data_IF_123363356253
#
_entry.id   IF_123363356253
#
_cell.length_a   1.000
_cell.length_b   1.000
_cell.length_c   1.000
_cell.angle_alpha   90.00
_cell.angle_beta   90.00
_cell.angle_gamma   90.00
#
_symmetry.space_group_name_H-M   'P 1'
#
loop_
_entity.id
_entity.type
_entity.pdbx_description
1 polymer ?
#
# COMPACT_ATOMS: atom_id res chain seq x y z
N UNK A 1 -30.10 -13.53 50.74
CA UNK A 1 -28.77 -14.38 50.65
C UNK A 1 -28.46 -14.86 49.13
N UNK A 2 -27.42 -13.86 48.40
CA UNK A 2 -25.95 -14.19 48.26
C UNK A 2 -25.39 -15.74 47.87
N UNK A 3 -24.95 -15.17 46.57
CA UNK A 3 -23.66 -16.40 45.69
C UNK A 3 -24.02 -15.60 44.62
N UNK A 4 -23.02 -14.53 44.11
CA UNK A 4 -21.67 -14.20 43.86
C UNK A 4 -20.82 -15.73 43.34
N UNK A 5 -20.47 -15.70 42.18
CA UNK A 5 -19.42 -16.14 41.47
C UNK A 5 -19.68 -16.45 40.07
N UNK A 6 -18.55 -16.32 38.91
CA UNK A 6 -16.91 -15.88 39.13
C UNK A 6 -16.95 -15.65 37.56
N UNK A 7 -16.24 -14.02 37.51
CA UNK A 7 -15.59 -13.92 36.00
C UNK A 7 -14.46 -14.29 35.80
N UNK A 8 -14.36 -15.32 34.73
CA UNK A 8 -13.50 -15.62 34.53
C UNK A 8 -12.25 -14.68 33.23
N UNK A 9 -11.45 -14.92 33.81
CA UNK A 9 -9.79 -14.05 33.45
C UNK A 9 -9.45 -14.26 32.00
N UNK A 10 -8.45 -13.87 31.37
CA UNK A 10 -8.64 -13.48 30.15
C UNK A 10 -7.14 -14.55 30.19
N UNK A 11 -6.74 -15.68 29.29
CA UNK A 11 -5.66 -16.13 29.38
C UNK A 11 -5.10 -15.84 27.72
N UNK A 12 -4.06 -14.51 28.13
CA UNK A 12 -3.46 -14.57 27.18
C UNK A 12 -2.32 -15.78 27.00
N UNK A 13 -2.08 -16.49 26.01
CA UNK A 13 -1.47 -17.20 25.50
C UNK A 13 -0.74 -16.89 24.09
N UNK A 14 -0.02 -16.05 23.90
CA UNK A 14 0.30 -15.19 23.55
C UNK A 14 1.65 -16.95 22.68
N UNK A 15 1.22 -17.68 22.07
CA UNK A 15 2.33 -18.90 21.37
C UNK A 15 2.92 -17.24 20.41
N UNK A 16 4.40 -17.75 20.66
CA UNK A 16 5.61 -17.24 19.77
C UNK A 16 5.65 -18.14 18.75
N UNK A 17 4.94 -17.66 17.38
CA UNK A 17 5.20 -18.08 16.66
C UNK A 17 6.90 -17.52 15.74
N UNK A 18 7.46 -18.68 16.08
CA UNK A 18 9.10 -18.64 15.74
C UNK A 18 8.92 -19.05 13.82
N UNK A 19 8.26 -17.99 12.54
CA UNK A 19 8.54 -18.54 11.75
C UNK A 19 9.72 -18.29 11.45
N UNK A 20 10.68 -19.22 11.61
CA UNK A 20 11.97 -18.58 10.91
C UNK A 20 12.08 -17.91 9.47
N UNK A 21 12.74 -16.80 9.42
CA UNK A 21 12.47 -16.17 8.19
C UNK A 21 13.66 -16.73 7.55
N UNK A 22 13.22 -17.66 6.66
CA UNK A 22 13.28 -18.48 5.39
C UNK A 22 13.65 -16.88 4.39
N UNK A 23 14.49 -16.75 4.14
CA UNK A 23 14.55 -15.64 2.87
C UNK A 23 14.21 -16.70 2.03
N UNK A 24 12.92 -16.70 1.41
CA UNK A 24 12.56 -16.98 0.56
C UNK A 24 13.57 -16.02 -0.99
N UNK A 25 14.66 -16.61 -1.26
CA UNK A 25 15.26 -16.11 -2.44
C UNK A 25 14.05 -17.01 -3.54
N UNK A 26 13.07 -16.40 -3.76
CA UNK A 26 11.41 -16.62 -4.81
C UNK A 26 12.08 -16.64 -5.96
N UNK A 27 12.70 -17.59 -6.43
CA UNK A 27 12.94 -17.87 -8.03
C UNK A 27 11.54 -17.53 -8.40
N UNK A 28 11.20 -17.01 -8.97
CA UNK A 28 9.92 -16.86 -9.50
C UNK A 28 10.09 -17.43 -11.18
N UNK A 29 9.93 -18.68 -11.23
CA UNK A 29 10.04 -19.38 -12.15
C UNK A 29 9.26 -18.91 -13.72
N UNK A 30 8.28 -18.22 -13.68
CA UNK A 30 7.69 -17.41 -14.15
C UNK A 30 8.25 -16.28 -15.13
N UNK A 31 9.28 -15.22 -14.32
CA UNK A 31 10.19 -14.90 -14.70
C UNK A 31 11.42 -15.51 -15.15
N UNK A 32 11.87 -16.50 -14.69
CA UNK A 32 13.00 -17.08 -14.84
C UNK A 32 12.41 -17.52 -16.76
N UNK A 33 11.39 -18.20 -16.98
CA UNK A 33 10.65 -18.82 -18.34
C UNK A 33 10.62 -17.42 -19.00
N UNK A 34 10.22 -16.10 -18.79
CA UNK A 34 10.47 -14.70 -19.52
C UNK A 34 11.53 -14.85 -20.06
N UNK A 35 12.47 -14.72 -19.12
CA UNK A 35 14.60 -14.91 -19.79
C UNK A 35 15.00 -15.55 -20.40
N UNK A 36 14.44 -16.80 -20.38
CA UNK A 36 14.86 -18.05 -20.91
C UNK A 36 13.69 -17.88 -22.16
N UNK A 37 12.96 -17.61 -22.31
CA UNK A 37 11.99 -17.37 -24.24
C UNK A 37 12.91 -15.80 -24.63
N UNK A 38 13.14 -15.02 -24.01
CA UNK A 38 14.30 -14.27 -24.75
C UNK A 38 15.11 -13.96 -25.49
N UNK A 39 15.69 -15.18 -24.41
CA UNK A 39 17.42 -15.85 -25.28
C UNK A 39 16.79 -16.41 -26.29
N UNK A 40 15.54 -17.33 -26.61
CA UNK A 40 15.81 -17.85 -27.92
C UNK A 40 15.11 -16.81 -28.57
N UNK A 41 14.86 -15.09 -28.69
CA UNK A 41 14.79 -14.57 -30.02
C UNK A 41 15.76 -13.77 -30.12
N UNK A 42 15.71 -13.70 -31.22
CA UNK A 42 17.24 -12.21 -31.89
C UNK A 42 17.08 -11.71 -31.53
N UNK A 43 18.04 -10.67 -31.28
CA UNK A 43 18.53 -9.60 -30.33
C UNK A 43 17.91 -8.53 -30.45
N UNK A 44 17.02 -8.06 -31.49
CA UNK A 44 16.50 -6.88 -32.16
C UNK A 44 15.17 -7.17 -31.42
N UNK A 45 14.52 -8.11 -30.63
CA UNK A 45 13.10 -8.50 -30.43
C UNK A 45 13.23 -9.07 -29.15
N UNK A 46 14.37 -8.96 -28.28
CA UNK A 46 14.63 -9.19 -26.88
C UNK A 46 14.29 -8.20 -25.98
N UNK A 47 14.23 -7.08 -26.49
CA UNK A 47 13.45 -5.57 -25.76
C UNK A 47 12.52 -5.32 -25.79
N UNK A 48 11.68 -6.28 -26.95
CA UNK A 48 10.32 -6.10 -27.45
C UNK A 48 9.30 -6.70 -26.01
N UNK A 49 8.18 -5.97 -25.81
CA UNK A 49 7.04 -6.21 -25.03
C UNK A 49 7.01 -7.62 -25.91
N UNK A 50 6.69 -8.33 -24.56
CA UNK A 50 5.94 -10.42 -25.12
C UNK A 50 4.44 -9.54 -25.61
N UNK A 51 4.05 -10.38 -26.46
CA UNK A 51 2.38 -10.18 -26.66
C UNK A 51 1.44 -11.23 -26.23
N UNK A 52 -0.01 -10.49 -25.65
CA UNK A 52 -0.32 -11.41 -24.60
C UNK A 52 -0.40 -12.69 -24.87
N UNK A 53 -0.27 -13.25 -25.90
CA UNK A 53 -0.77 -14.68 -26.33
C UNK A 53 0.81 -15.48 -26.13
N UNK A 54 2.23 -14.72 -26.24
CA UNK A 54 3.60 -15.54 -25.62
C UNK A 54 3.38 -15.37 -24.16
N UNK A 55 3.03 -14.26 -23.60
CA UNK A 55 2.84 -14.33 -22.09
C UNK A 55 2.05 -15.09 -21.19
N UNK A 56 0.60 -15.36 -22.24
CA UNK A 56 -0.30 -16.51 -21.66
C UNK A 56 0.35 -17.60 -21.77
N UNK A 57 0.89 -17.96 -22.89
CA UNK A 57 1.63 -19.41 -22.82
C UNK A 57 2.65 -19.62 -22.43
N UNK A 58 3.48 -18.88 -21.64
CA UNK A 58 4.96 -18.83 -21.07
C UNK A 58 4.20 -18.84 -19.64
N UNK A 59 3.19 -18.53 -19.17
CA UNK A 59 2.53 -18.70 -17.67
C UNK A 59 2.04 -20.09 -18.10
N UNK A 60 1.43 -20.52 -18.77
CA UNK A 60 0.86 -21.83 -19.07
C UNK A 60 1.58 -23.17 -18.30
N UNK A 61 3.03 -22.67 -19.16
CA UNK A 61 3.99 -23.87 -19.16
C UNK A 61 4.72 -23.61 -17.27
N UNK A 62 4.46 -22.49 -17.01
CA UNK A 62 5.21 -22.03 -16.10
C UNK A 62 4.11 -22.87 -15.07
N UNK A 63 2.90 -22.40 -15.11
CA UNK A 63 1.91 -23.41 -13.84
C UNK A 63 1.56 -24.79 -13.85
N UNK A 64 2.34 -25.35 -15.12
CA UNK A 64 1.97 -26.87 -15.74
C UNK A 64 1.08 -26.71 -16.74
N UNK A 65 0.45 -26.09 -17.52
CA UNK A 65 -0.31 -26.06 -18.53
C UNK A 65 -1.63 -26.56 -18.31
N UNK A 66 -2.57 -26.53 -19.23
CA UNK A 66 -3.96 -26.72 -19.45
C UNK A 66 -3.81 -28.06 -18.72
N UNK A 67 -2.71 -28.72 -18.55
CA UNK A 67 -3.06 -30.24 -18.34
C UNK A 67 -2.80 -31.36 -17.31
N UNK A 68 -2.06 -30.64 -16.19
CA UNK A 68 -2.04 -30.71 -14.96
C UNK A 68 -2.93 -31.37 -14.07
N UNK A 69 -3.97 -30.38 -13.83
CA UNK A 69 -5.19 -30.27 -13.34
C UNK A 69 -6.10 -31.38 -12.87
N UNK A 70 -6.53 -32.07 -14.19
CA UNK A 70 -7.25 -33.26 -14.34
C UNK A 70 -6.56 -34.32 -13.83
N UNK A 71 -5.33 -34.75 -14.14
CA UNK A 71 -5.36 -35.87 -13.82
C UNK A 71 -5.06 -35.82 -11.49
N UNK A 72 -4.71 -35.15 -11.23
CA UNK A 72 -5.01 -34.83 -9.72
C UNK A 72 -5.71 -35.59 -9.31
N UNK A 73 -7.35 -35.22 -10.21
CA UNK A 73 -8.59 -35.58 -9.72
C UNK A 73 -9.00 -36.56 -10.40
N UNK A 74 -8.92 -37.25 -11.13
CA UNK A 74 -9.23 -38.56 -12.08
C UNK A 74 -9.66 -37.31 -13.75
N UNK A 75 -10.18 -36.46 -13.35
CA UNK A 75 -11.24 -35.98 -14.44
C UNK A 75 -10.91 -35.76 -16.17
N UNK A 76 -11.69 -36.58 -17.54
CA UNK A 76 -10.85 -36.17 -18.53
C UNK A 76 -10.38 -34.64 -18.92
N UNK A 77 -9.84 -34.30 -19.86
CA UNK A 77 -9.31 -32.72 -20.27
C UNK A 77 -11.15 -32.05 -21.00
N UNK A 78 -11.90 -32.47 -21.29
CA UNK A 78 -13.16 -32.02 -21.90
C UNK A 78 -13.83 -31.32 -20.59
N UNK A 79 -13.94 -32.00 -19.30
CA UNK A 79 -15.08 -31.57 -18.34
C UNK A 79 -14.24 -30.19 -17.98
N UNK A 80 -13.06 -30.10 -18.35
CA UNK A 80 -12.46 -28.32 -17.28
C UNK A 80 -12.77 -27.45 -18.47
N UNK A 81 -12.70 -27.52 -19.46
CA UNK A 81 -13.08 -26.63 -20.47
C UNK A 81 -14.91 -25.87 -19.90
N UNK A 82 -15.66 -26.12 -19.64
CA UNK A 82 -17.18 -26.34 -19.08
C UNK A 82 -16.83 -25.64 -17.74
N UNK A 83 -16.01 -26.21 -16.98
CA UNK A 83 -15.84 -24.95 -15.77
C UNK A 83 -15.25 -23.95 -15.81
N UNK A 84 -14.25 -23.51 -16.72
CA UNK A 84 -13.86 -22.26 -16.70
C UNK A 84 -14.80 -21.52 -17.79
N UNK A 85 -15.67 -21.99 -18.82
CA UNK A 85 -16.61 -20.96 -19.06
C UNK A 85 -17.70 -21.00 -17.84
N UNK A 86 -18.15 -21.64 -17.09
CA UNK A 86 -19.28 -21.36 -16.08
C UNK A 86 -18.48 -20.35 -14.62
N UNK A 87 -17.31 -20.63 -14.95
CA UNK A 87 -16.63 -19.49 -13.78
C UNK A 87 -16.32 -18.23 -14.54
N UNK A 88 -15.72 -18.25 -15.97
CA UNK A 88 -15.55 -16.90 -16.54
C UNK A 88 -16.86 -15.85 -16.60
N UNK A 89 -18.04 -16.62 -16.65
CA UNK A 89 -19.72 -15.74 -16.37
C UNK A 89 -20.02 -15.51 -14.78
N UNK A 90 -18.96 -15.62 -14.29
CA UNK A 90 -19.11 -15.53 -12.49
C UNK A 90 -18.10 -13.87 -12.67
N UNK A 91 -17.29 -13.65 -13.12
CA UNK A 91 -16.48 -12.94 -13.12
C UNK A 91 -17.03 -11.52 -13.27
N UNK A 92 -18.56 -11.04 -13.73
CA UNK A 92 -19.22 -10.07 -13.61
C UNK A 92 -19.89 -9.58 -12.68
N UNK A 93 -19.60 -10.01 -11.44
CA UNK A 93 -20.29 -9.59 -10.11
C UNK A 93 -19.88 -8.44 -9.61
N UNK A 94 -20.30 -7.61 -9.77
CA UNK A 94 -20.87 -6.54 -9.69
C UNK A 94 -19.42 -5.53 -8.71
N UNK A 95 -18.67 -4.88 -9.77
CA UNK A 95 -17.41 -4.09 -8.86
C UNK A 95 -18.38 -2.78 -8.33
N UNK A 96 -19.41 -2.10 -8.49
CA UNK A 96 -20.25 -0.96 -8.56
C UNK A 96 -20.13 -0.65 -7.12
N UNK A 97 -20.38 -1.30 -6.37
CA UNK A 97 -20.01 -1.04 -4.56
C UNK A 97 -18.88 -0.36 -4.62
N UNK A 98 -17.46 -1.16 -4.91
CA UNK A 98 -15.86 -1.30 -4.58
C UNK A 98 -16.26 0.24 -5.73
N UNK A 99 -16.43 0.73 -6.59
CA UNK A 99 -16.39 1.55 -6.95
C UNK A 99 -16.73 3.12 -6.53
N UNK A 100 -17.75 2.84 -6.29
CA UNK A 100 -18.86 3.99 -5.41
C UNK A 100 -17.60 4.58 -4.19
N UNK A 101 -17.39 3.22 -3.44
CA UNK A 101 -16.50 3.31 -2.30
C UNK A 101 -14.99 4.21 -2.51
N UNK A 102 -14.71 3.52 -3.85
CA UNK A 102 -13.36 4.68 -4.06
C UNK A 102 -13.79 6.00 -4.40
N UNK A 103 -14.54 6.29 -4.92
CA UNK A 103 -15.05 7.18 -5.46
C UNK A 103 -15.06 8.42 -4.27
N UNK A 104 -16.06 7.63 -3.48
CA UNK A 104 -15.91 8.32 -2.61
C UNK A 104 -15.10 8.71 -1.26
N UNK A 105 -13.99 7.87 -1.43
CA UNK A 105 -12.70 7.95 -0.11
C UNK A 105 -11.71 8.99 -1.44
N UNK A 106 -11.91 9.37 -2.63
CA UNK A 106 -10.96 9.89 -3.36
C UNK A 106 -11.68 11.66 -3.03
N UNK A 107 -12.83 11.68 -2.71
CA UNK A 107 -13.56 12.63 -2.36
C UNK A 107 -13.28 13.24 -1.02
N UNK A 108 -13.21 12.25 -0.24
CA UNK A 108 -13.07 12.84 1.08
C UNK A 108 -11.61 13.34 1.63
N UNK A 109 -10.35 12.40 0.47
CA UNK A 109 -8.91 12.72 0.82
C UNK A 109 -8.68 14.42 0.10
N UNK A 110 -9.35 14.81 -1.25
CA UNK A 110 -9.03 15.89 -1.50
C UNK A 110 -9.96 16.72 -0.79
N UNK A 111 -11.03 16.71 0.00
CA UNK A 111 -11.42 17.54 1.05
C UNK A 111 -10.81 17.76 2.15
N UNK A 112 -10.30 16.85 2.61
CA UNK A 112 -9.43 16.77 3.93
C UNK A 112 -7.78 17.58 3.29
N UNK A 113 -7.28 16.83 2.08
CA UNK A 113 -5.95 17.56 1.61
C UNK A 113 -6.30 19.24 1.24
N UNK A 114 -7.35 19.95 0.96
CA UNK A 114 -7.79 20.98 0.99
C UNK A 114 -7.92 21.96 2.41
N UNK A 115 -8.26 21.27 3.28
CA UNK A 115 -8.22 21.46 4.69
C UNK A 115 -7.51 21.86 5.41
N UNK A 116 -6.24 20.73 5.34
CA UNK A 116 -4.95 20.76 5.58
C UNK A 116 -4.05 21.54 5.14
N UNK A 117 -4.16 22.09 3.57
CA UNK A 117 -3.43 22.95 2.95
C UNK A 117 -3.52 24.55 3.95
N UNK A 118 -5.06 24.93 4.25
CA UNK A 118 -5.70 25.79 4.27
C UNK A 118 -5.48 26.30 5.54
N UNK A 119 -5.38 25.12 6.81
CA UNK A 119 -4.60 24.92 7.95
C UNK A 119 -3.53 25.44 7.98
N UNK A 120 -2.65 24.87 7.34
CA UNK A 120 -0.98 25.14 7.14
C UNK A 120 -1.02 26.97 6.74
N UNK A 121 -1.31 27.02 5.81
CA UNK A 121 -1.26 28.72 5.55
C UNK A 121 -1.97 29.90 6.72
N UNK A 122 -2.70 29.50 7.78
CA UNK A 122 -3.22 29.67 8.58
C UNK A 122 -2.34 29.89 9.80
N UNK A 123 -1.78 28.65 9.89
CA UNK A 123 -0.43 28.65 10.85
C UNK A 123 0.78 29.30 10.51
N UNK A 124 1.46 29.58 9.55
CA UNK A 124 2.19 30.12 8.70
C UNK A 124 1.91 31.59 8.65
N UNK A 125 0.96 32.09 8.90
CA UNK A 125 0.68 33.15 9.06
C UNK A 125 0.98 33.65 10.51
N UNK A 126 0.72 32.77 11.69
CA UNK A 126 0.47 33.30 12.79
C UNK A 126 2.30 33.05 13.54
N UNK A 127 2.78 32.42 13.23
CA UNK A 127 4.09 32.21 13.24
C UNK A 127 4.85 33.48 12.93
N UNK A 128 4.49 33.86 11.13
CA UNK A 128 5.38 35.06 11.18
C UNK A 128 4.76 36.29 11.96
N UNK A 129 3.23 36.28 12.38
CA UNK A 129 3.23 37.52 13.41
C UNK A 129 4.05 36.88 14.43
N UNK A 130 4.09 36.03 15.20
CA UNK A 130 4.64 35.55 16.43
C UNK A 130 6.16 36.15 16.77
N UNK A 131 6.73 35.44 15.47
CA UNK A 131 8.01 36.02 15.15
C UNK A 131 8.81 37.59 15.23
N UNK A 132 7.28 38.28 14.41
CA UNK A 132 7.82 39.87 14.56
C UNK A 132 7.70 40.26 15.88
N UNK A 133 6.03 39.55 16.47
CA UNK A 133 6.05 40.74 17.49
C UNK A 133 7.09 40.26 19.13
N UNK A 134 7.70 38.92 18.77
CA UNK A 134 8.72 38.71 19.54
C UNK A 134 10.33 39.53 19.35
N UNK A 135 10.43 39.35 18.19
CA UNK A 135 11.69 40.48 17.48
C UNK A 135 11.37 42.33 18.30
N UNK A 136 10.39 42.87 18.22
CA UNK A 136 10.05 43.68 18.32
C UNK A 136 10.08 43.77 19.84
N UNK A 137 9.99 43.01 20.69
CA UNK A 137 9.72 42.93 22.18
C UNK A 137 11.48 42.55 22.49
N UNK A 138 12.34 41.75 21.97
CA UNK A 138 13.53 41.29 22.11
C UNK A 138 14.09 42.81 22.19
N UNK A 139 13.82 43.28 21.09
CA UNK A 139 14.65 44.92 20.10
C UNK A 139 14.50 45.66 21.86
N UNK A 140 12.71 45.94 22.22
CA UNK A 140 12.99 47.12 23.60
C UNK A 140 13.38 46.47 24.64
N UNK A 141 13.77 44.97 24.90
CA UNK A 141 14.62 44.64 25.80
C UNK A 141 16.33 44.92 25.48
N UNK A 142 16.62 44.83 24.61
CA UNK A 142 17.93 45.58 24.38
C UNK A 142 18.07 46.73 24.25
N UNK A 143 17.13 47.50 23.69
CA UNK A 143 17.31 48.92 24.09
C UNK A 143 16.97 49.74 25.77
N UNK A 144 16.50 49.05 26.76
CA UNK A 144 16.48 49.48 27.93
C UNK A 144 17.55 49.45 28.82
N UNK A 145 18.89 48.76 28.00
CA UNK A 145 20.11 48.78 28.78
C UNK A 145 21.09 50.12 28.80
N UNK A 146 20.31 50.78 28.07
CA UNK A 146 20.85 52.35 28.04
C UNK A 146 20.70 53.22 29.09
N UNK A 147 21.28 52.96 30.33
CA UNK A 147 21.20 53.97 31.30
C UNK A 147 22.09 54.98 30.88
N UNK A 148 21.77 56.37 30.45
CA UNK A 148 22.36 57.14 30.69
C UNK A 148 23.31 58.10 32.09
N UNK A 149 24.39 57.90 32.06
CA UNK A 149 24.88 58.07 33.86
C UNK A 149 24.45 59.45 33.39
N UNK A 150 23.54 60.17 34.96
CA UNK A 150 23.83 61.30 35.03
C UNK A 150 25.11 62.32 34.96
N UNK A 151 25.07 62.87 34.32
CA UNK A 151 26.26 63.91 34.52
C UNK A 151 26.12 64.95 36.36
N UNK A 152 27.03 63.96 36.76
CA UNK A 152 27.13 64.44 38.66
C UNK A 152 28.49 66.13 38.85
N UNK A 153 27.73 66.95 39.39
CA UNK A 153 28.20 68.26 39.62
C UNK A 153 28.84 69.30 38.63
#
# INVERSE_FOLDING_TARGET
MREIGKKARASLKGGSLHTSGGQSQGNNRYLQCIEDFRQTLPEDRRDLPLSQEQNERIWLDTVGGPSRYGYAYGLPQLTFCEFHSELEGVGSFQDDESRETILALKQQITKLSSKAKASQARERKRDIQYAGMKAQFDALLASGEGGSPCPGD
#
